data_IF_804967925202
#
_entry.id   IF_804967925202
#
_cell.length_a   1.000
_cell.length_b   1.000
_cell.length_c   1.000
_cell.angle_alpha   90.00
_cell.angle_beta   90.00
_cell.angle_gamma   90.00
#
_symmetry.space_group_name_H-M   'P 1'
#
loop_
_entity.id
_entity.type
_entity.pdbx_description
1 polymer ?
#
# COMPACT_ATOMS: atom_id res chain seq x y z
N UNK A 1 -0.45 -2.93 -22.46
CA UNK A 1 -1.91 -3.05 -21.76
C UNK A 1 -2.55 -1.85 -21.08
N UNK A 2 -2.87 -0.72 -21.63
CA UNK A 2 -4.00 0.43 -21.46
C UNK A 2 -4.62 0.40 -20.52
N UNK A 3 -5.45 -1.15 -21.14
CA UNK A 3 -6.70 -1.46 -19.49
C UNK A 3 -6.29 -1.61 -18.42
N UNK A 4 -5.03 -2.28 -18.31
CA UNK A 4 -4.42 -2.66 -16.73
C UNK A 4 -3.75 -0.81 -16.13
N UNK A 5 -2.91 -0.53 -16.99
CA UNK A 5 -3.01 1.33 -16.93
C UNK A 5 -3.96 1.81 -15.56
N UNK A 6 -5.12 1.96 -16.71
CA UNK A 6 -6.36 2.66 -16.47
C UNK A 6 -7.01 1.81 -14.86
N UNK A 7 -7.09 0.84 -14.79
CA UNK A 7 -7.05 -0.08 -13.78
C UNK A 7 -6.46 0.55 -12.58
N UNK A 8 -5.02 0.52 -12.98
CA UNK A 8 -3.81 0.66 -11.46
C UNK A 8 -4.16 2.45 -11.42
N UNK A 9 -4.70 3.55 -12.27
CA UNK A 9 -4.81 4.95 -12.37
C UNK A 9 -6.04 5.02 -11.37
N UNK A 10 -7.54 4.14 -11.52
CA UNK A 10 -8.59 4.20 -10.98
C UNK A 10 -8.46 3.94 -9.37
N UNK A 11 -7.41 2.50 -9.38
CA UNK A 11 -7.55 2.22 -7.97
C UNK A 11 -6.72 2.78 -7.20
N UNK A 12 -5.48 3.51 -7.72
CA UNK A 12 -4.87 4.52 -6.96
C UNK A 12 -4.97 5.87 -6.03
N UNK A 13 -5.99 6.70 -7.58
CA UNK A 13 -6.33 7.72 -7.50
C UNK A 13 -7.69 7.72 -6.28
N UNK A 14 -8.61 6.65 -6.41
CA UNK A 14 -9.52 6.58 -5.23
C UNK A 14 -9.24 5.88 -4.02
N UNK A 15 -8.06 5.20 -3.85
CA UNK A 15 -7.70 4.79 -2.66
C UNK A 15 -7.40 6.23 -1.54
N UNK A 16 -6.84 7.31 -2.31
CA UNK A 16 -6.16 8.57 -1.61
C UNK A 16 -7.66 8.66 -0.95
N UNK A 17 -9.07 9.00 -1.92
CA UNK A 17 -9.99 9.33 -1.75
C UNK A 17 -10.72 8.77 -0.48
N UNK A 18 -10.70 7.12 -0.60
CA UNK A 18 -11.31 6.17 0.79
C UNK A 18 -10.54 6.37 1.75
N UNK A 19 -9.04 6.49 1.75
CA UNK A 19 -8.45 6.53 3.62
C UNK A 19 -8.77 8.09 3.77
N UNK A 20 -9.66 9.31 3.64
CA UNK A 20 -10.01 10.65 3.79
C UNK A 20 -11.70 10.29 5.05
N UNK A 21 -12.34 9.05 4.26
CA UNK A 21 -13.28 9.05 5.11
C UNK A 21 -13.06 8.11 5.56
N UNK A 22 -11.77 7.26 6.42
CA UNK A 22 -11.55 6.33 7.28
C UNK A 22 -10.80 6.99 8.36
N UNK A 23 -10.66 8.25 8.36
CA UNK A 23 -10.16 9.35 9.16
C UNK A 23 -10.83 9.40 10.12
N UNK A 24 -11.16 9.38 11.46
CA UNK A 24 -11.56 9.67 12.34
C UNK A 24 -12.68 8.77 12.84
N UNK A 25 -12.80 7.74 12.48
CA UNK A 25 -13.49 6.83 12.82
C UNK A 25 -13.31 5.30 13.48
N UNK A 26 -11.80 4.93 12.94
CA UNK A 26 -11.03 4.47 13.51
C UNK A 26 -9.65 4.80 13.59
N UNK A 27 -8.59 4.13 14.21
CA UNK A 27 -7.53 4.17 14.26
C UNK A 27 -6.27 3.92 13.07
N UNK A 28 -5.79 5.43 12.61
CA UNK A 28 -4.91 5.04 11.40
C UNK A 28 -4.11 3.13 11.01
N UNK A 29 -3.48 3.50 12.39
CA UNK A 29 -2.86 1.91 12.05
C UNK A 29 -3.47 0.73 11.88
N UNK A 30 -4.72 0.55 12.68
CA UNK A 30 -5.98 -0.47 12.91
C UNK A 30 -6.41 -0.71 11.16
N UNK A 31 -6.64 0.46 10.60
CA UNK A 31 -7.25 0.51 9.30
C UNK A 31 -5.63 0.02 8.14
N UNK A 32 -4.98 0.06 8.33
CA UNK A 32 -3.72 -0.33 7.69
C UNK A 32 -3.20 -1.53 7.94
N UNK A 33 -3.23 -1.78 8.74
CA UNK A 33 -3.06 -3.30 9.31
C UNK A 33 -4.16 -3.97 8.70
N UNK A 34 -5.68 -3.82 8.76
CA UNK A 34 -6.84 -4.73 8.18
C UNK A 34 -6.64 -4.52 6.47
N UNK A 35 -6.15 -3.31 6.16
CA UNK A 35 -6.13 -3.69 4.49
C UNK A 35 -4.60 -4.47 3.76
N UNK A 36 -3.64 -4.36 4.20
CA UNK A 36 -2.40 -4.97 4.23
C UNK A 36 -2.95 -6.71 4.44
N UNK A 37 -3.54 -7.06 5.40
CA UNK A 37 -3.74 -8.29 6.44
C UNK A 37 -4.87 -8.84 5.00
N UNK A 38 -5.93 -8.23 4.64
CA UNK A 38 -6.81 -8.69 3.76
C UNK A 38 -6.08 -8.85 2.22
N UNK A 39 -5.27 -8.35 1.79
CA UNK A 39 -4.61 -7.89 0.54
C UNK A 39 -3.45 -9.08 0.53
N UNK A 40 -2.49 -9.22 1.48
CA UNK A 40 -1.36 -10.36 1.42
C UNK A 40 -1.98 -11.81 1.41
N UNK A 41 -3.36 -12.22 2.30
CA UNK A 41 -4.49 -13.20 2.32
C UNK A 41 -5.01 -13.16 0.93
N UNK A 42 -5.58 -12.51 0.16
CA UNK A 42 -5.62 -12.92 -1.40
C UNK A 42 -4.79 -13.00 -2.19
N UNK A 43 -3.26 -12.27 -2.31
CA UNK A 43 -2.21 -12.70 -2.73
C UNK A 43 -2.25 -13.88 -2.50
N UNK A 44 -1.67 -14.87 -1.23
CA UNK A 44 -1.44 -15.83 -0.89
C UNK A 44 -2.27 -16.91 -1.77
N UNK A 45 -3.91 -16.49 -1.44
CA UNK A 45 -4.61 -17.53 -2.41
C UNK A 45 -4.24 -17.98 -3.60
N UNK A 46 -4.20 -16.25 -4.37
CA UNK A 46 -3.66 -16.19 -5.59
C UNK A 46 -2.61 -16.89 -5.65
N UNK A 47 -1.26 -16.95 -5.39
CA UNK A 47 -0.10 -17.38 -5.65
C UNK A 47 -0.48 -19.34 -5.74
N UNK A 48 -1.23 -19.74 -4.36
CA UNK A 48 -1.28 -21.29 -3.84
C UNK A 48 -2.19 -21.65 -5.71
N UNK A 49 -3.48 -21.23 -5.73
CA UNK A 49 -4.00 -21.12 -7.12
C UNK A 49 -3.53 -21.44 -8.03
N UNK A 50 -2.40 -20.34 -8.05
CA UNK A 50 -1.60 -20.69 -9.67
C UNK A 50 -0.36 -22.11 -9.35
N UNK A 51 0.11 -22.35 -8.39
CA UNK A 51 0.87 -23.50 -8.33
C UNK A 51 2.38 -22.73 -8.14
N UNK A 52 2.63 -21.51 -7.30
CA UNK A 52 3.48 -20.99 -7.77
C UNK A 52 4.71 -21.01 -6.26
N UNK A 53 5.62 -21.33 -6.43
CA UNK A 53 6.79 -21.82 -5.50
C UNK A 53 6.60 -20.74 -4.46
N UNK A 54 6.10 -20.55 -2.96
CA UNK A 54 6.24 -19.83 -2.20
C UNK A 54 7.12 -20.22 -0.86
N UNK A 55 8.20 -21.12 -1.11
CA UNK A 55 9.48 -21.84 -0.06
C UNK A 55 10.82 -20.94 -1.04
N UNK A 56 11.18 -20.17 -0.19
CA UNK A 56 12.32 -19.55 -0.31
C UNK A 56 13.21 -19.31 0.96
N UNK A 57 14.60 -19.21 0.83
CA UNK A 57 15.54 -18.92 1.63
C UNK A 57 15.05 -18.11 2.99
N UNK A 58 15.45 -18.21 4.05
CA UNK A 58 14.84 -17.37 5.61
C UNK A 58 15.47 -16.07 4.96
N UNK A 59 16.87 -15.87 4.25
CA UNK A 59 17.48 -14.75 4.13
C UNK A 59 16.63 -14.08 3.45
N UNK A 60 15.62 -14.49 2.18
CA UNK A 60 14.96 -13.40 1.58
C UNK A 60 14.08 -13.39 1.87
N UNK A 61 12.95 -14.27 2.79
CA UNK A 61 11.94 -14.13 4.02
C UNK A 61 12.22 -12.47 4.87
N UNK A 62 13.24 -12.55 5.45
CA UNK A 62 13.93 -11.46 6.31
C UNK A 62 14.50 -10.18 5.33
N UNK A 63 14.62 -10.06 4.07
CA UNK A 63 15.06 -9.05 3.56
C UNK A 63 13.23 -8.35 2.49
N UNK A 64 12.54 -9.04 2.64
CA UNK A 64 10.97 -9.17 1.98
C UNK A 64 9.99 -8.57 3.04
N UNK A 65 10.15 -9.05 4.76
CA UNK A 65 9.90 -8.68 5.80
C UNK A 65 10.31 -7.07 6.08
N UNK A 66 11.47 -6.96 6.13
CA UNK A 66 12.47 -5.41 5.78
C UNK A 66 11.83 -4.55 5.24
N UNK A 67 12.02 -4.79 4.03
CA UNK A 67 11.39 -4.25 2.81
C UNK A 67 9.47 -3.75 2.67
N UNK A 68 8.96 -4.70 3.48
CA UNK A 68 7.23 -4.47 3.48
C UNK A 68 7.09 -3.84 4.42
N UNK A 69 8.35 -3.55 5.50
CA UNK A 69 7.92 -3.17 6.91
C UNK A 69 8.20 -1.46 6.77
N UNK A 70 9.52 -1.13 6.14
CA UNK A 70 9.70 0.13 5.50
C UNK A 70 8.59 1.06 4.72
N UNK A 71 8.50 0.50 3.60
CA UNK A 71 7.71 0.51 2.25
C UNK A 71 5.88 0.68 2.55
N UNK A 72 5.82 -0.36 3.60
CA UNK A 72 4.20 -0.50 3.66
C UNK A 72 4.05 0.09 4.97
N UNK A 73 4.04 -0.28 5.72
CA UNK A 73 4.54 0.21 7.52
C UNK A 73 4.36 1.61 7.78
N UNK A 74 5.70 2.25 7.64
CA UNK A 74 6.19 3.53 7.59
C UNK A 74 5.61 4.40 7.27
N UNK A 75 6.23 4.28 5.67
CA UNK A 75 5.39 5.27 4.84
C UNK A 75 3.91 5.54 5.17
N UNK A 76 2.93 4.48 4.85
CA UNK A 76 1.59 4.57 5.01
C UNK A 76 1.22 5.03 6.46
N UNK A 77 1.82 5.32 7.42
CA UNK A 77 1.88 5.19 8.75
C UNK A 77 1.86 6.72 8.77
N UNK A 78 3.11 7.33 8.00
CA UNK A 78 3.19 8.43 7.73
C UNK A 78 2.39 9.50 7.38
N UNK A 79 1.84 8.75 5.57
CA UNK A 79 0.78 8.96 5.03
C UNK A 79 -0.04 9.21 5.72
N UNK A 80 -0.79 8.61 6.56
CA UNK A 80 -2.39 8.85 7.48
C UNK A 80 -2.22 9.94 8.36
N UNK A 81 -0.96 9.91 8.82
CA UNK A 81 -0.87 11.23 9.76
C UNK A 81 -0.59 12.42 9.17
N UNK A 82 0.02 12.63 7.66
CA UNK A 82 0.28 13.35 7.07
C UNK A 82 -1.63 14.15 6.56
N UNK A 83 -2.91 13.53 6.09
CA UNK A 83 -3.94 13.27 5.65
C UNK A 83 -4.50 14.00 7.15
N UNK A 84 -4.30 14.09 8.33
CA UNK A 84 -4.91 14.71 9.41
C UNK A 84 -4.78 16.27 9.15
N UNK A 85 -3.43 16.59 8.51
CA UNK A 85 -3.08 17.90 8.28
C UNK A 85 -3.11 18.33 7.41
N UNK A 86 -3.04 17.68 5.93
CA UNK A 86 -3.53 18.22 4.56
C UNK A 86 -4.15 17.75 4.11
N UNK A 87 -4.53 18.26 2.90
CA UNK A 87 -5.89 18.02 1.93
C UNK A 87 -5.43 16.47 1.53
N UNK A 88 -6.04 15.81 1.09
CA UNK A 88 -5.49 14.11 0.17
C UNK A 88 -5.27 14.15 -0.78
N UNK A 89 -5.43 14.98 -1.62
CA UNK A 89 -4.97 16.04 -2.74
C UNK A 89 -3.58 15.87 -2.99
N UNK A 90 -3.31 16.97 -1.95
CA UNK A 90 -2.10 17.61 -2.07
C UNK A 90 -1.13 16.39 -1.19
N UNK A 91 -1.01 15.38 -0.18
CA UNK A 91 -0.54 14.06 -0.05
C UNK A 91 -0.19 13.62 -1.09
N UNK A 92 -1.48 12.51 -1.95
CA UNK A 92 -1.09 12.14 -3.54
C UNK A 92 0.11 13.07 -3.97
N UNK A 93 -0.14 14.32 -4.40
CA UNK A 93 1.35 15.30 -4.83
C UNK A 93 2.51 14.83 -4.71
N UNK A 94 2.42 15.18 -3.14
CA UNK A 94 3.79 15.12 -2.83
C UNK A 94 4.36 13.58 -2.97
N UNK A 95 3.40 12.64 -2.92
CA UNK A 95 3.70 11.46 -3.46
C UNK A 95 3.96 10.89 -5.01
N UNK A 96 3.52 11.87 -5.80
CA UNK A 96 3.85 12.04 -7.41
C UNK A 96 5.53 12.21 -7.33
N UNK A 97 5.86 12.96 -6.41
CA UNK A 97 7.24 13.22 -6.75
C UNK A 97 8.06 12.47 -6.26
N UNK A 98 7.55 11.47 -5.38
CA UNK A 98 8.71 10.19 -5.31
C UNK A 98 9.22 9.89 -7.29
N UNK A 99 8.54 9.74 -7.76
CA UNK A 99 8.67 9.10 -8.99
C UNK A 99 10.01 10.24 -10.00
N UNK A 100 9.88 11.66 -9.84
CA UNK A 100 11.30 12.05 -10.01
C UNK A 100 12.47 11.54 -9.25
N UNK A 101 12.56 10.90 -8.48
CA UNK A 101 13.51 10.38 -7.15
C UNK A 101 13.90 9.04 -7.60
N UNK A 102 12.63 7.81 -8.42
CA UNK A 102 13.22 6.51 -8.49
C UNK A 102 13.61 6.61 -10.04
N UNK A 103 13.18 7.96 -11.11
CA UNK A 103 13.83 7.78 -12.54
C UNK A 103 15.91 8.51 -12.32
#
# INVERSE_FOLDING_TARGET
>A
NAILYFIVLLAWGSSWFAISFQLGDVAPQVSIAWRFLLASFMLFIWCYARGLKLSFSWRAHSSWLLLGFFLFCVNYICAYFGTFYLASGLVCLIFSTLTLFTV
#
